data_IF_931982198243
#
_entry.id   IF_931982198243
#
_cell.length_a   1.000
_cell.length_b   1.000
_cell.length_c   1.000
_cell.angle_alpha   90.00
_cell.angle_beta   90.00
_cell.angle_gamma   90.00
#
_symmetry.space_group_name_H-M   'P 1'
#
loop_
_entity.id
_entity.type
_entity.pdbx_description
1 polymer ?
#
# COMPACT_ATOMS: atom_id res chain seq x y z
N UNK A 1 -49.59 39.53 29.29
CA UNK A 1 -50.31 38.37 30.07
C UNK A 1 -51.11 37.29 29.50
N UNK A 2 -50.26 36.17 28.92
CA UNK A 2 -50.79 34.65 28.73
C UNK A 2 -49.95 34.30 27.69
N UNK A 3 -48.71 33.50 28.91
CA UNK A 3 -48.47 31.87 29.23
C UNK A 3 -47.85 31.51 28.10
N UNK A 4 -46.79 31.48 27.91
CA UNK A 4 -45.95 30.61 27.93
C UNK A 4 -46.54 28.68 27.18
N UNK A 5 -45.13 28.26 27.20
CA UNK A 5 -45.41 26.67 26.67
C UNK A 5 -45.88 26.36 25.37
N UNK A 6 -44.56 26.79 23.89
CA UNK A 6 -44.60 25.77 22.90
C UNK A 6 -43.30 26.27 22.00
N UNK A 7 -42.34 25.68 22.61
CA UNK A 7 -41.30 25.45 21.73
C UNK A 7 -39.96 24.33 22.23
N UNK A 8 -40.27 23.67 23.44
CA UNK A 8 -39.37 22.83 23.59
C UNK A 8 -39.44 21.21 23.00
N UNK A 9 -40.21 21.21 22.14
CA UNK A 9 -40.93 20.74 21.15
C UNK A 9 -39.51 20.20 19.63
N UNK A 10 -38.15 21.20 19.60
CA UNK A 10 -37.40 21.27 18.44
C UNK A 10 -35.98 21.09 19.00
N UNK A 11 -35.82 20.36 19.57
CA UNK A 11 -34.42 19.81 20.06
C UNK A 11 -34.39 18.00 19.64
N UNK A 12 -35.22 17.10 19.82
CA UNK A 12 -35.31 16.05 19.87
C UNK A 12 -35.68 15.60 18.09
N UNK A 13 -34.97 15.94 17.47
CA UNK A 13 -35.56 15.69 15.76
C UNK A 13 -34.16 15.72 15.14
N UNK A 14 -32.83 16.14 15.72
CA UNK A 14 -31.61 16.67 15.04
C UNK A 14 -31.09 15.30 15.95
N UNK A 15 -30.84 14.61 16.14
CA UNK A 15 -30.02 13.37 16.42
C UNK A 15 -30.83 12.28 16.13
N UNK A 16 -30.65 11.31 14.69
CA UNK A 16 -31.18 10.27 14.21
C UNK A 16 -30.29 10.30 12.77
N UNK A 17 -29.20 10.92 12.03
CA UNK A 17 -28.34 11.11 11.38
C UNK A 17 -27.88 10.47 11.00
N UNK A 18 -27.16 9.52 12.50
CA UNK A 18 -25.77 8.77 12.43
C UNK A 18 -26.46 7.09 12.04
N UNK A 19 -26.46 7.16 10.38
CA UNK A 19 -26.76 5.74 10.20
C UNK A 19 -25.18 5.18 10.55
N UNK A 20 -24.88 3.88 11.56
CA UNK A 20 -24.00 3.37 11.21
C UNK A 20 -24.11 3.17 9.80
N UNK A 21 -22.34 3.22 9.38
CA UNK A 21 -21.90 2.88 8.37
C UNK A 21 -22.00 0.97 8.49
N UNK A 22 -23.07 0.80 8.07
CA UNK A 22 -22.81 -1.11 7.68
C UNK A 22 -21.16 -1.29 7.48
N UNK A 23 -20.03 -1.57 9.05
CA UNK A 23 -19.32 -2.45 7.90
C UNK A 23 -19.68 -3.84 7.52
N UNK A 24 -19.66 -3.45 6.32
CA UNK A 24 -19.57 -4.98 5.36
C UNK A 24 -18.77 -6.08 6.26
N UNK A 25 -19.28 -6.60 7.39
CA UNK A 25 -18.29 -7.56 7.64
C UNK A 25 -18.22 -8.26 6.41
N UNK A 26 -16.79 -8.68 6.41
CA UNK A 26 -16.26 -10.16 6.34
C UNK A 26 -16.47 -11.10 5.58
N UNK A 27 -16.69 -11.05 3.82
CA UNK A 27 -15.98 -12.12 3.35
C UNK A 27 -15.06 -12.09 2.77
N UNK A 28 -13.71 -11.54 3.37
CA UNK A 28 -12.26 -11.92 3.23
C UNK A 28 -11.78 -13.57 2.53
N UNK A 29 -12.18 -14.05 2.04
CA UNK A 29 -11.63 -15.50 0.89
C UNK A 29 -10.45 -15.97 1.79
N UNK A 30 -10.16 -17.14 2.18
CA UNK A 30 -8.92 -17.71 3.19
C UNK A 30 -8.03 -18.27 2.62
N UNK A 31 -7.24 -16.82 2.29
CA UNK A 31 -5.63 -17.16 2.36
C UNK A 31 -4.70 -17.09 4.08
N UNK A 32 -4.39 -17.26 4.49
CA UNK A 32 -3.93 -17.91 5.52
C UNK A 32 -2.99 -16.02 5.43
N UNK A 33 -3.68 -14.94 5.94
CA UNK A 33 -3.02 -13.59 6.44
C UNK A 33 -2.01 -13.87 7.58
N UNK A 34 -1.46 -14.15 7.75
CA UNK A 34 -0.22 -14.76 9.14
C UNK A 34 0.59 -13.40 9.13
N UNK A 35 -0.08 -12.05 8.43
CA UNK A 35 1.00 -11.19 8.92
C UNK A 35 -0.25 -10.34 9.92
N UNK A 36 0.08 -10.02 10.61
CA UNK A 36 -0.73 -8.96 11.98
C UNK A 36 -1.12 -7.79 11.09
N UNK A 37 -0.66 -7.15 9.86
CA UNK A 37 -0.76 -6.18 9.69
C UNK A 37 -1.72 -5.75 8.35
N UNK A 38 -2.79 -5.52 8.40
CA UNK A 38 -3.89 -4.90 7.41
C UNK A 38 -2.89 -4.77 5.93
N UNK A 39 -3.54 -5.36 4.98
CA UNK A 39 -2.78 -5.61 3.89
C UNK A 39 -3.51 -5.17 2.71
N UNK A 40 -3.15 -4.49 2.02
CA UNK A 40 -3.72 -3.37 0.48
C UNK A 40 -4.06 -4.89 -0.23
N UNK A 41 -4.53 -4.88 -0.73
CA UNK A 41 -5.67 -6.38 -1.60
C UNK A 41 -5.68 -5.83 -2.67
N UNK A 42 -6.39 -6.65 -3.73
CA UNK A 42 -6.16 -6.29 -4.86
C UNK A 42 -7.95 -6.00 -5.19
N UNK A 43 -8.68 -6.41 -4.29
CA UNK A 43 -10.37 -6.13 -3.95
C UNK A 43 -9.94 -4.11 -3.30
N UNK A 44 -8.70 -3.63 -2.48
CA UNK A 44 -8.92 -2.29 -2.44
C UNK A 44 -8.40 -1.71 -3.83
N UNK A 45 -7.43 -2.26 -3.95
CA UNK A 45 -6.74 -1.52 -4.91
C UNK A 45 -7.15 -1.17 -6.46
N UNK A 46 -8.37 -1.97 -6.96
CA UNK A 46 -9.51 -2.29 -8.21
C UNK A 46 -10.49 -0.62 -7.69
N UNK A 47 -10.50 -0.37 -6.58
CA UNK A 47 -11.43 0.93 -6.25
C UNK A 47 -10.85 1.93 -5.47
N UNK A 48 -9.09 1.97 -5.67
CA UNK A 48 -8.66 3.27 -5.76
C UNK A 48 -8.14 3.94 -7.27
N UNK A 49 -8.32 5.11 -7.15
CA UNK A 49 -8.08 6.31 -7.40
C UNK A 49 -6.60 6.13 -8.07
N UNK A 50 -6.40 6.68 -9.48
CA UNK A 50 -5.14 6.39 -10.44
C UNK A 50 -4.19 7.25 -9.28
N UNK A 51 -4.62 8.29 -8.56
CA UNK A 51 -3.82 9.57 -7.83
C UNK A 51 -3.10 8.74 -6.53
N UNK A 52 -4.38 7.64 -5.91
CA UNK A 52 -4.21 7.49 -4.40
C UNK A 52 -3.54 5.97 -4.81
N UNK A 53 -2.86 5.43 -6.09
CA UNK A 53 -2.40 4.30 -6.20
C UNK A 53 -1.29 5.08 -6.74
N UNK A 54 -0.78 6.26 -7.42
CA UNK A 54 0.94 6.80 -7.30
C UNK A 54 1.05 7.46 -6.07
N UNK A 55 -0.05 7.58 -5.27
CA UNK A 55 0.46 8.21 -4.03
C UNK A 55 1.41 7.02 -3.10
N UNK A 56 0.40 5.77 -3.18
CA UNK A 56 0.87 4.44 -2.18
C UNK A 56 2.13 4.27 -2.97
N UNK A 57 2.77 4.12 -4.16
CA UNK A 57 3.83 3.82 -4.69
C UNK A 57 4.63 4.79 -4.17
N UNK A 58 4.79 5.95 -4.10
CA UNK A 58 5.21 6.91 -4.22
C UNK A 58 5.79 6.81 -2.37
N UNK A 59 4.91 6.66 -1.34
CA UNK A 59 5.60 5.77 -0.41
C UNK A 59 6.29 4.96 -0.01
N UNK A 60 6.53 3.76 -0.98
CA UNK A 60 6.85 2.98 -1.22
C UNK A 60 8.26 3.19 -1.61
N UNK A 61 8.41 3.90 -2.71
CA UNK A 61 9.64 4.53 -2.90
C UNK A 61 10.53 5.39 -2.02
N UNK A 62 9.69 6.49 -1.50
CA UNK A 62 10.35 6.91 -0.15
C UNK A 62 10.95 6.13 0.76
N UNK A 63 10.27 5.44 1.42
CA UNK A 63 11.17 4.52 2.15
C UNK A 63 12.07 3.47 1.73
N UNK A 64 11.90 2.76 0.26
CA UNK A 64 13.34 2.31 -0.45
C UNK A 64 14.79 3.70 -0.61
N UNK A 65 13.99 4.36 -0.85
CA UNK A 65 15.12 5.61 -1.12
C UNK A 65 15.88 5.67 0.68
N UNK A 66 15.02 5.93 1.86
CA UNK A 66 15.74 6.37 3.00
C UNK A 66 16.65 5.22 3.23
N UNK A 67 16.55 3.84 2.71
CA UNK A 67 17.25 3.10 2.72
C UNK A 67 18.69 3.00 2.30
N UNK A 68 18.03 3.32 1.17
CA UNK A 68 19.49 3.02 0.24
C UNK A 68 20.65 4.18 0.90
N UNK A 69 19.32 5.55 1.45
CA UNK A 69 20.35 6.66 1.97
C UNK A 69 21.07 6.24 3.18
N UNK A 70 20.50 5.49 4.18
CA UNK A 70 21.21 4.82 5.45
C UNK A 70 22.09 3.61 5.25
N UNK A 71 22.29 3.01 4.39
CA UNK A 71 23.03 2.20 4.03
C UNK A 71 24.35 2.30 2.89
N UNK A 72 24.36 3.83 2.10
CA UNK A 72 25.01 4.62 1.80
C UNK A 72 26.12 4.69 2.93
N UNK A 73 25.57 5.52 4.05
CA UNK A 73 26.65 6.10 5.42
C UNK A 73 27.17 4.86 6.17
N UNK A 74 26.54 3.63 5.91
CA UNK A 74 27.42 2.35 6.32
C UNK A 74 28.29 1.97 5.48
N UNK A 75 28.13 2.36 4.45
CA UNK A 75 29.27 1.80 3.04
C UNK A 75 30.51 2.88 3.64
N UNK A 76 29.91 4.14 3.36
CA UNK A 76 30.89 5.26 4.08
C UNK A 76 31.67 4.96 4.89
N UNK A 77 31.20 4.76 5.92
CA UNK A 77 31.88 4.39 7.20
C UNK A 77 32.66 3.47 7.46
N UNK A 78 32.27 2.14 7.09
CA UNK A 78 33.01 0.83 7.00
C UNK A 78 34.38 1.24 5.97
N UNK A 79 34.70 2.04 4.96
CA UNK A 79 35.39 2.07 3.75
C UNK A 79 36.41 2.98 4.56
N UNK A 80 35.64 4.04 5.50
CA UNK A 80 36.81 4.71 6.14
C UNK A 80 37.43 4.37 7.20
N UNK A 81 37.20 2.92 7.89
CA UNK A 81 37.30 2.34 9.27
C UNK A 81 37.95 0.88 8.86
N UNK A 82 38.12 0.91 7.20
CA UNK A 82 38.91 -0.28 7.23
C UNK A 82 37.90 -1.87 7.70
N UNK A 83 36.82 -1.48 7.92
CA UNK A 83 35.82 -2.66 7.86
C UNK A 83 35.05 -3.04 6.60
N UNK A 84 34.80 -4.07 6.52
CA UNK A 84 34.04 -4.74 5.47
C UNK A 84 32.51 -4.46 5.46
N UNK A 85 32.01 -3.51 4.50
CA UNK A 85 30.75 -3.55 4.81
C UNK A 85 30.01 -4.51 4.68
N UNK A 86 28.32 -4.68 5.27
CA UNK A 86 27.53 -4.96 5.29
C UNK A 86 26.31 -4.41 4.86
N UNK A 87 25.85 -4.40 3.94
CA UNK A 87 24.35 -4.10 3.27
C UNK A 87 23.25 -4.24 3.92
N UNK A 88 22.72 -3.48 4.30
CA UNK A 88 21.42 -3.49 5.12
C UNK A 88 20.23 -3.71 3.74
N UNK A 89 20.32 -3.25 3.02
CA UNK A 89 19.84 -3.50 1.61
C UNK A 89 18.85 -5.07 1.53
N UNK A 90 17.31 -4.97 1.44
CA UNK A 90 16.21 -5.98 1.51
C UNK A 90 16.94 -6.58 -0.28
N UNK A 91 16.47 -7.91 -0.24
CA UNK A 91 16.30 -8.10 -1.82
C UNK A 91 15.35 -7.60 -2.49
N UNK A 92 14.04 -7.10 -2.06
CA UNK A 92 12.81 -6.21 -2.20
C UNK A 92 13.59 -5.04 -2.57
N UNK A 93 14.35 -4.08 -1.49
CA UNK A 93 14.60 -2.91 -2.20
C UNK A 93 15.42 -2.97 -3.13
N UNK A 94 16.32 -3.95 -3.46
CA UNK A 94 17.31 -3.47 -4.43
C UNK A 94 16.22 -4.26 -6.06
N UNK A 95 15.52 -5.58 -5.90
CA UNK A 95 14.85 -5.69 -6.69
C UNK A 95 13.90 -4.72 -7.26
N UNK A 96 13.27 -3.85 -6.42
CA UNK A 96 13.03 -2.42 -6.85
C UNK A 96 13.49 -1.65 -7.97
N UNK A 97 14.46 -1.22 -7.46
CA UNK A 97 16.02 -0.09 -7.88
C UNK A 97 16.01 -0.68 -9.30
N UNK A 98 16.15 -2.04 -9.88
CA UNK A 98 16.84 -2.53 -10.62
C UNK A 98 15.48 -2.80 -11.77
N UNK A 99 14.47 -3.61 -11.37
CA UNK A 99 13.25 -4.02 -12.02
C UNK A 99 12.60 -2.30 -12.62
N UNK A 100 12.52 -1.61 -12.08
CA UNK A 100 11.86 -0.45 -12.31
C UNK A 100 12.33 0.75 -12.76
N UNK A 101 13.94 0.46 -13.18
CA UNK A 101 14.68 1.38 -13.05
C UNK A 101 13.94 2.12 -14.81
N UNK A 102 13.77 3.25 -14.84
CA UNK A 102 13.22 4.06 -16.03
C UNK A 102 11.98 3.85 -16.18
N UNK A 103 11.20 3.13 -15.28
CA UNK A 103 9.19 3.01 -15.19
C UNK A 103 8.75 3.76 -14.03
N UNK A 104 7.91 4.38 -14.54
CA UNK A 104 7.39 5.83 -14.16
C UNK A 104 6.35 5.24 -12.92
N UNK A 105 5.53 5.84 -12.36
CA UNK A 105 4.44 5.03 -11.53
C UNK A 105 3.13 4.38 -12.34
N UNK A 106 2.66 5.51 -13.04
CA UNK A 106 1.52 5.39 -13.49
C UNK A 106 1.87 3.61 -14.36
N UNK A 107 2.90 3.47 -15.29
CA UNK A 107 3.51 2.13 -15.57
C UNK A 107 3.12 1.25 -14.61
N UNK A 108 3.88 1.47 -13.10
CA UNK A 108 3.67 0.35 -12.24
C UNK A 108 2.67 0.02 -11.98
N UNK A 109 1.33 1.07 -11.95
CA UNK A 109 0.21 0.43 -11.71
C UNK A 109 -0.36 0.20 -12.52
N UNK A 110 -0.24 0.52 -13.87
CA UNK A 110 -1.28 -0.38 -14.80
C UNK A 110 -0.82 -1.75 -14.91
N UNK A 111 0.56 -1.86 -14.85
CA UNK A 111 0.97 -3.84 -14.38
C UNK A 111 0.28 -4.68 -13.62
N UNK A 112 0.22 -3.65 -12.27
CA UNK A 112 -0.87 -4.22 -11.44
C UNK A 112 -2.29 -4.51 -11.87
N UNK A 113 -2.87 -3.32 -12.39
CA UNK A 113 -4.16 -3.46 -12.96
C UNK A 113 -4.04 -4.83 -14.00
N UNK A 114 -3.44 -4.47 -14.67
CA UNK A 114 -3.86 -5.54 -15.64
C UNK A 114 -3.06 -7.04 -14.76
N UNK A 115 -2.29 -7.36 -14.39
CA UNK A 115 -2.32 -8.23 -12.92
C UNK A 115 -3.91 -8.77 -12.89
N UNK A 116 -3.82 -8.05 -11.75
CA UNK A 116 -5.29 -8.29 -10.98
C UNK A 116 -6.89 -8.67 -12.29
N UNK A 117 -6.94 -7.69 -13.56
CA UNK A 117 -7.69 -7.61 -14.13
C UNK A 117 -7.69 -9.27 -15.16
N UNK A 118 -6.40 -9.89 -15.45
CA UNK A 118 -6.28 -11.61 -15.69
C UNK A 118 -6.41 -12.29 -14.72
N UNK A 119 -6.47 -11.68 -13.40
CA UNK A 119 -6.85 -13.22 -12.31
C UNK A 119 -7.49 -12.26 -11.17
N UNK A 120 -8.96 -12.69 -11.97
CA UNK A 120 -10.17 -11.91 -11.06
C UNK A 120 -10.52 -12.77 -9.35
N UNK A 121 -10.15 -13.92 -9.47
CA UNK A 121 -9.93 -15.14 -8.64
C UNK A 121 -9.20 -15.18 -7.46
N UNK A 122 -7.92 -13.91 -8.16
CA UNK A 122 -6.68 -13.22 -6.23
C UNK A 122 -7.23 -12.26 -6.02
N UNK A 123 -8.15 -11.66 -6.22
CA UNK A 123 -8.70 -10.09 -5.57
C UNK A 123 -7.76 -9.97 -4.18
N UNK A 124 -7.85 -11.19 -3.17
CA UNK A 124 -7.05 -11.23 -1.58
C UNK A 124 -5.61 -11.40 -2.00
N UNK A 125 -5.29 -11.43 -2.79
CA UNK A 125 -3.59 -11.46 -3.10
C UNK A 125 -3.32 -9.95 -2.47
N UNK A 126 -2.17 -9.84 -1.64
CA UNK A 126 -1.78 -8.91 -1.41
C UNK A 126 -1.01 -7.70 -2.28
N UNK A 127 -0.89 -6.24 -2.52
CA UNK A 127 -0.31 -5.36 -3.96
C UNK A 127 1.33 -5.78 -3.92
N UNK A 128 1.74 -5.98 -2.50
CA UNK A 128 3.20 -5.81 -2.44
C UNK A 128 3.44 -7.43 -3.00
N UNK A 129 3.00 -8.40 -2.35
CA UNK A 129 2.98 -9.47 -2.99
C UNK A 129 3.08 -9.26 -4.98
N UNK A 130 2.38 -9.36 -5.51
CA UNK A 130 1.71 -9.02 -6.48
C UNK A 130 3.36 -8.32 -7.40
N UNK A 131 3.87 -7.35 -6.22
CA UNK A 131 4.82 -6.26 -6.77
C UNK A 131 6.04 -7.36 -6.82
N UNK A 132 6.23 -7.70 -6.20
CA UNK A 132 7.22 -8.47 -5.82
C UNK A 132 7.68 -9.74 -6.52
N UNK A 133 6.42 -10.84 -6.46
CA UNK A 133 6.08 -12.06 -7.52
C UNK A 133 6.03 -12.05 -8.99
N UNK A 134 4.90 -11.38 -9.22
CA UNK A 134 4.58 -10.97 -10.30
C UNK A 134 5.56 -10.27 -11.43
N UNK A 135 5.72 -9.20 -10.88
CA UNK A 135 6.47 -7.58 -11.66
C UNK A 135 8.01 -7.72 -11.19
N UNK A 136 8.37 -7.89 -10.46
CA UNK A 136 10.25 -7.76 -9.86
C UNK A 136 10.78 -9.07 -9.97
N UNK A 137 10.56 -10.04 -9.67
CA UNK A 137 11.32 -10.88 -9.48
C UNK A 137 11.29 -11.38 -11.22
N UNK A 138 10.38 -11.87 -11.87
CA UNK A 138 10.29 -11.67 -13.38
C UNK A 138 11.39 -11.02 -14.11
N UNK A 139 11.36 -9.76 -13.89
CA UNK A 139 12.30 -8.97 -14.58
C UNK A 139 13.59 -9.04 -14.33
N UNK A 140 14.17 -9.57 -12.71
CA UNK A 140 15.38 -9.77 -12.42
C UNK A 140 16.32 -10.85 -12.71
N UNK A 141 14.82 -12.20 -13.58
CA UNK A 141 15.48 -13.35 -13.70
C UNK A 141 16.16 -13.01 -15.51
N UNK A 142 15.19 -11.76 -16.16
CA UNK A 142 15.41 -11.91 -17.32
C UNK A 142 16.81 -11.14 -18.11
N UNK A 143 17.93 -12.26 -18.49
CA UNK A 143 19.01 -11.49 -18.77
C UNK A 143 18.46 -10.40 -20.14
#
# INVERSE_FOLDING_TARGET
>A
MKKSVLSLGLVLALVLACAPVRAAETAASAVPHNNPVEQLTGVVWQKTTETDKAAFLLGVESAITVEYFVNGKIMEKAAKTGKKPTSTLSPFEKGWMKAFDNVNRADISKLVDSWYATNPDKLDRPVMGVIWYELIAPRLAAK
#
